data_IF_929233039287
#
_entry.id   IF_929233039287
#
_cell.length_a   1.000
_cell.length_b   1.000
_cell.length_c   1.000
_cell.angle_alpha   90.00
_cell.angle_beta   90.00
_cell.angle_gamma   90.00
#
_symmetry.space_group_name_H-M   'P 1'
#
loop_
_entity.id
_entity.type
_entity.pdbx_description
1 polymer ?
#
# COMPACT_ATOMS: atom_id res chain seq x y z
N UNK A 1 -5.12 -6.85 9.30
CA UNK A 1 -4.24 -5.69 9.56
C UNK A 1 -3.33 -5.85 8.42
N UNK A 2 -3.57 -4.49 7.39
CA UNK A 2 -2.61 -4.26 6.18
C UNK A 2 -1.20 -4.52 6.26
N UNK A 3 -0.29 -4.91 5.49
CA UNK A 3 1.13 -4.40 6.04
C UNK A 3 1.22 -2.85 4.81
N UNK A 4 1.64 -2.42 4.96
CA UNK A 4 2.32 -1.04 4.82
C UNK A 4 4.13 -0.39 4.96
N UNK A 5 3.97 0.48 4.06
CA UNK A 5 5.36 1.26 4.11
C UNK A 5 5.86 2.13 5.14
N UNK A 6 6.62 2.13 5.88
CA UNK A 6 7.22 3.36 6.89
C UNK A 6 7.57 4.18 6.36
N UNK A 7 7.21 5.34 6.10
CA UNK A 7 7.87 6.39 5.35
C UNK A 7 8.16 7.32 6.41
N UNK A 8 9.16 8.10 6.57
CA UNK A 8 10.25 8.95 7.58
C UNK A 8 9.60 10.25 7.14
N UNK A 9 8.33 10.64 7.03
CA UNK A 9 7.61 11.62 7.06
C UNK A 9 8.57 13.31 7.79
N UNK A 10 9.48 12.74 8.56
CA UNK A 10 10.24 13.73 8.99
C UNK A 10 11.73 14.23 8.78
N UNK A 11 12.18 13.35 7.81
CA UNK A 11 12.82 13.11 6.84
C UNK A 11 12.65 13.21 5.57
N UNK A 12 12.19 14.20 4.69
CA UNK A 12 11.95 14.29 3.36
C UNK A 12 13.14 15.16 2.83
N UNK A 13 13.80 14.61 1.33
CA UNK A 13 13.23 13.47 0.98
C UNK A 13 13.94 11.99 1.50
N UNK A 14 12.72 11.35 1.41
CA UNK A 14 12.62 9.81 1.98
C UNK A 14 13.28 8.89 1.61
N UNK A 15 14.35 8.47 1.43
CA UNK A 15 14.82 7.06 0.06
C UNK A 15 15.07 5.77 1.09
N UNK A 16 14.29 4.92 0.44
CA UNK A 16 14.63 3.55 1.05
C UNK A 16 14.56 2.41 -0.25
N UNK A 17 15.03 1.46 0.18
CA UNK A 17 14.84 0.28 -0.66
C UNK A 17 14.19 -0.85 -0.32
N UNK A 18 13.07 -1.72 -1.14
CA UNK A 18 12.23 -2.88 -0.41
C UNK A 18 12.18 -3.74 -1.59
N UNK A 19 12.36 -4.89 -0.97
CA UNK A 19 11.98 -6.52 -1.80
C UNK A 19 10.44 -6.60 -1.97
N UNK A 20 9.92 -6.58 -3.38
CA UNK A 20 8.61 -7.16 -3.44
C UNK A 20 8.40 -8.28 -4.19
N UNK A 21 8.05 -9.36 -3.85
CA UNK A 21 7.81 -10.46 -4.95
C UNK A 21 9.46 -11.09 -5.29
N UNK A 22 10.41 -11.12 -4.56
CA UNK A 22 11.60 -11.25 -5.27
C UNK A 22 12.25 -9.82 -5.90
N UNK A 23 11.67 -8.36 -6.14
CA UNK A 23 12.16 -7.76 -7.30
C UNK A 23 12.51 -6.53 -6.01
N UNK A 24 13.76 -6.06 -6.50
CA UNK A 24 14.26 -4.90 -5.12
C UNK A 24 13.85 -3.76 -6.25
N UNK A 25 13.23 -2.57 -5.59
CA UNK A 25 12.84 -1.58 -5.71
C UNK A 25 13.40 -0.63 -4.65
N UNK A 26 14.25 0.46 -5.83
CA UNK A 26 14.29 1.60 -4.77
C UNK A 26 13.03 3.07 -5.20
N UNK A 27 12.70 3.38 -3.47
CA UNK A 27 11.42 4.40 -3.78
C UNK A 27 11.95 5.65 -3.09
N UNK A 28 11.74 6.99 -3.62
CA UNK A 28 11.80 8.09 -3.15
C UNK A 28 10.80 8.93 -3.03
N UNK A 29 10.29 9.31 -1.59
CA UNK A 29 8.84 10.02 -1.37
C UNK A 29 9.75 11.45 -1.15
N UNK A 30 8.75 12.39 -1.82
CA UNK A 30 9.28 13.99 -1.86
C UNK A 30 7.84 14.63 -1.29
N UNK A 31 7.77 15.48 -0.40
CA UNK A 31 7.04 16.66 -0.24
C UNK A 31 6.50 17.81 -0.88
N UNK A 32 5.29 18.53 -1.26
CA UNK A 32 5.31 19.58 -2.19
C UNK A 32 4.45 20.27 -1.38
N UNK A 33 5.30 20.76 -1.00
CA UNK A 33 4.84 22.29 0.28
C UNK A 33 3.51 22.83 -0.32
N UNK A 34 3.79 23.51 -1.67
CA UNK A 34 2.87 24.93 -2.22
C UNK A 34 1.35 24.03 -2.73
N UNK A 35 1.13 22.50 -2.85
CA UNK A 35 -0.19 21.90 -2.99
C UNK A 35 -0.25 21.07 -1.72
N UNK A 36 0.56 20.86 -0.76
CA UNK A 36 0.61 20.02 0.21
C UNK A 36 0.05 18.30 0.18
N UNK A 37 0.96 18.32 -0.53
CA UNK A 37 0.54 16.45 -1.00
C UNK A 37 1.96 15.70 -1.24
N UNK A 38 2.26 14.56 -0.82
CA UNK A 38 3.24 13.83 -0.88
C UNK A 38 3.44 13.19 -2.31
N UNK A 39 4.62 12.71 -3.10
CA UNK A 39 4.98 12.42 -4.43
C UNK A 39 5.68 10.74 -3.81
N UNK A 40 5.64 10.22 -5.46
CA UNK A 40 6.45 8.88 -4.92
C UNK A 40 7.50 8.60 -6.36
N UNK A 41 8.89 8.50 -6.68
CA UNK A 41 9.18 8.19 -7.88
C UNK A 41 10.22 6.32 -6.92
N UNK A 42 9.63 6.03 -8.13
CA UNK A 42 10.14 4.29 -8.32
C UNK A 42 11.83 4.03 -9.58
N UNK A 43 12.29 3.22 -8.68
CA UNK A 43 13.39 2.79 -9.86
C UNK A 43 13.57 1.13 -9.74
N UNK A 44 13.99 0.43 -10.45
CA UNK A 44 14.02 -1.11 -10.41
C UNK A 44 15.20 -1.04 -11.58
N UNK A 45 16.55 -1.82 -10.94
CA UNK A 45 17.54 -2.25 -11.82
C UNK A 45 17.98 -0.67 -12.50
N UNK A 46 18.14 0.14 -11.41
CA UNK A 46 18.74 1.80 -12.10
C UNK A 46 17.67 2.41 -13.46
N UNK A 47 16.43 1.55 -13.47
CA UNK A 47 15.84 2.47 -14.30
C UNK A 47 14.69 2.92 -13.76
N UNK A 48 14.47 4.57 -14.26
CA UNK A 48 13.07 5.26 -13.39
C UNK A 48 11.66 4.82 -13.83
N UNK A 49 10.76 3.91 -13.34
CA UNK A 49 9.70 3.43 -13.76
C UNK A 49 8.65 4.29 -13.33
N UNK A 50 8.59 5.12 -12.49
CA UNK A 50 7.73 6.34 -11.80
C UNK A 50 8.79 7.59 -11.45
N UNK A 51 7.98 8.83 -11.67
CA UNK A 51 8.57 9.91 -11.30
C UNK A 51 7.26 10.53 -10.61
N UNK A 52 8.02 11.39 -9.86
CA UNK A 52 6.74 12.44 -9.01
C UNK A 52 5.60 11.99 -8.92
N UNK A 53 4.77 11.01 -9.42
CA UNK A 53 3.74 10.39 -8.98
C UNK A 53 3.25 10.73 -7.53
N UNK A 54 2.18 12.01 -7.91
CA UNK A 54 0.93 12.20 -6.54
C UNK A 54 0.50 11.31 -5.79
N UNK A 55 0.91 10.99 -4.53
CA UNK A 55 0.48 10.10 -3.69
C UNK A 55 -1.35 10.34 -3.24
N UNK A 56 -2.44 10.06 -4.15
CA UNK A 56 -3.58 10.76 -3.77
C UNK A 56 -4.26 9.61 -2.89
N UNK A 57 -5.11 9.95 -1.85
CA UNK A 57 -5.98 9.39 -1.20
C UNK A 57 -6.83 8.61 -1.91
N UNK A 58 -6.77 6.97 -1.35
CA UNK A 58 -7.59 6.07 -2.04
C UNK A 58 -7.20 5.55 -3.44
N UNK A 59 -6.40 6.39 -4.10
CA UNK A 59 -5.58 5.71 -5.27
C UNK A 59 -4.43 4.97 -5.44
N UNK A 60 -4.05 3.85 -6.25
CA UNK A 60 -3.29 2.97 -6.56
C UNK A 60 -1.97 4.03 -7.07
N UNK A 61 -0.50 3.57 -6.82
CA UNK A 61 0.56 4.30 -6.90
C UNK A 61 0.59 3.28 -8.60
N UNK A 62 0.90 4.29 -9.63
CA UNK A 62 1.28 4.26 -10.78
C UNK A 62 -0.21 3.68 -11.75
N UNK A 63 -1.05 3.27 -11.41
CA UNK A 63 -2.16 2.80 -12.12
C UNK A 63 -2.61 2.91 -13.52
N UNK A 64 -2.16 4.23 -13.95
CA UNK A 64 -2.13 4.81 -15.11
C UNK A 64 -1.08 4.31 -15.92
N UNK A 65 -0.09 3.63 -15.66
CA UNK A 65 1.11 3.28 -16.57
C UNK A 65 1.56 1.80 -16.60
N UNK A 66 0.99 1.28 -18.32
CA UNK A 66 1.13 -0.22 -18.19
C UNK A 66 2.45 -0.51 -18.19
N UNK A 67 3.47 -0.33 -16.95
CA UNK A 67 4.66 -0.67 -17.41
C UNK A 67 4.97 -2.06 -16.51
N UNK A 68 5.04 -3.41 -17.17
CA UNK A 68 5.07 -4.78 -16.29
C UNK A 68 6.22 -4.39 -15.32
N UNK A 69 7.09 -3.47 -16.04
CA UNK A 69 8.55 -3.95 -14.54
C UNK A 69 8.21 -2.81 -12.85
N UNK A 70 6.81 -2.37 -13.27
CA UNK A 70 6.24 -1.89 -11.91
C UNK A 70 5.79 -3.43 -10.89
N UNK A 71 5.67 -2.65 -9.68
CA UNK A 71 5.65 -3.66 -8.35
C UNK A 71 4.38 -4.21 -9.11
N UNK A 72 4.36 -5.65 -8.70
CA UNK A 72 3.47 -6.85 -9.09
C UNK A 72 1.90 -6.65 -7.83
N UNK A 73 2.97 -6.18 -6.55
CA UNK A 73 1.67 -6.05 -5.72
C UNK A 73 1.34 -4.57 -5.78
N UNK A 74 -0.03 -4.33 -5.77
CA UNK A 74 -0.40 -3.02 -5.99
C UNK A 74 -0.14 -2.23 -4.41
N UNK A 75 0.10 -1.26 -4.73
CA UNK A 75 0.31 0.01 -3.74
C UNK A 75 -0.42 0.74 -3.59
N UNK A 76 -1.76 1.09 -2.35
CA UNK A 76 -2.27 2.79 -2.31
C UNK A 76 -2.19 3.18 -1.15
N UNK A 77 -1.92 4.58 -1.41
CA UNK A 77 -2.50 5.76 -0.84
C UNK A 77 -3.69 5.40 0.13
N UNK A 78 -4.17 4.62 1.44
CA UNK A 78 -4.92 5.07 2.14
C UNK A 78 -5.24 5.04 3.62
N UNK A 79 -6.02 5.62 4.73
CA UNK A 79 -6.28 4.98 5.66
C UNK A 79 -7.12 3.97 6.47
N UNK A 80 -6.84 2.95 7.00
CA UNK A 80 -7.44 1.66 7.30
C UNK A 80 -8.73 2.62 8.15
N UNK A 81 -8.34 3.46 8.69
CA UNK A 81 -9.99 3.66 9.59
C UNK A 81 -11.35 4.46 8.28
N UNK A 82 -10.44 4.95 7.67
CA UNK A 82 -11.90 5.79 7.01
C UNK A 82 -11.68 6.84 6.48
N UNK A 83 -11.49 8.10 7.66
CA UNK A 83 -11.49 8.86 8.81
C UNK A 83 -10.78 10.31 7.62
N UNK A 84 -9.76 9.75 6.94
CA UNK A 84 -8.80 10.69 6.54
C UNK A 84 -9.76 11.43 5.10
N UNK A 85 -9.67 12.86 5.26
CA UNK A 85 -10.07 13.41 4.40
C UNK A 85 -8.97 14.05 3.12
N UNK A 86 -7.82 14.19 4.15
CA UNK A 86 -6.79 14.33 2.85
C UNK A 86 -5.78 14.06 2.89
N UNK A 87 -4.06 13.80 2.35
CA UNK A 87 -2.82 13.16 2.68
C UNK A 87 -1.80 14.07 2.68
N UNK A 88 -2.32 15.13 3.43
CA UNK A 88 -1.03 16.13 3.28
C UNK A 88 0.04 15.98 4.87
N UNK A 89 0.83 16.89 4.78
CA UNK A 89 1.50 16.41 6.10
C UNK A 89 0.78 16.48 7.64
N UNK A 90 -0.72 17.00 7.39
CA UNK A 90 -0.74 16.72 8.71
C UNK A 90 -1.83 15.58 9.47
N UNK A 91 -1.97 14.41 8.22
CA UNK A 91 -2.44 13.27 7.99
C UNK A 91 -1.26 11.91 7.45
N UNK A 92 -0.59 11.93 6.30
CA UNK A 92 0.24 11.02 6.02
C UNK A 92 1.84 10.83 6.86
N UNK A 93 2.16 9.32 6.78
CA UNK A 93 2.92 8.93 7.96
C UNK A 93 1.94 8.35 9.07
N UNK A 94 1.04 9.20 9.52
CA UNK A 94 0.36 8.90 10.70
C UNK A 94 -1.15 8.16 10.65
N UNK A 95 -2.56 8.53 9.84
CA UNK A 95 -3.38 8.37 9.48
C UNK A 95 -3.27 7.68 8.14
N UNK A 96 -2.96 8.46 7.27
CA UNK A 96 -2.68 8.00 6.18
C UNK A 96 -1.38 6.92 5.70
N UNK A 97 -1.04 6.21 5.25
CA UNK A 97 -0.15 5.49 4.39
C UNK A 97 0.13 4.61 3.15
N UNK A 98 1.03 4.34 2.83
CA UNK A 98 1.11 3.16 1.87
C UNK A 98 1.23 2.06 2.10
N UNK A 99 -0.28 1.19 1.59
CA UNK A 99 -0.53 0.22 2.04
C UNK A 99 -0.44 -0.94 1.00
N UNK A 100 0.42 -1.98 1.12
CA UNK A 100 0.41 -3.50 0.39
C UNK A 100 -0.85 -3.79 0.13
N UNK A 101 -1.53 -3.82 -0.98
CA UNK A 101 -3.09 -4.20 -1.48
C UNK A 101 -2.95 -5.82 -1.83
N UNK A 102 -1.91 -6.45 -1.01
CA UNK A 102 -2.01 -8.03 -0.69
C UNK A 102 -3.60 -8.31 -0.04
N UNK A 103 -4.19 -8.26 -1.09
CA UNK A 103 -5.65 -9.26 -0.18
C UNK A 103 -5.38 -10.55 -0.33
N UNK A 104 -4.71 -11.58 1.24
CA UNK A 104 -4.61 -12.78 0.95
C UNK A 104 -6.08 -13.37 0.27
N UNK A 105 -6.01 -14.06 -0.86
CA UNK A 105 -7.01 -14.57 -1.99
C UNK A 105 -7.66 -15.95 -0.65
N UNK A 106 -7.07 -16.33 0.48
CA UNK A 106 -7.47 -17.39 1.19
C UNK A 106 -7.75 -16.95 3.01
N UNK A 107 -7.98 -15.83 3.17
CA UNK A 107 -7.93 -14.78 4.17
C UNK A 107 -7.13 -15.47 5.57
N UNK A 108 -5.73 -15.75 5.43
CA UNK A 108 -4.70 -15.96 6.32
C UNK A 108 -4.03 -15.22 6.91
N UNK A 109 -4.55 -15.28 8.15
CA UNK A 109 -3.56 -14.07 9.23
C UNK A 109 -2.29 -14.35 9.19
N UNK A 110 -1.72 -15.04 8.52
CA UNK A 110 0.00 -15.54 8.72
C UNK A 110 0.84 -14.21 7.38
N UNK A 111 2.00 -14.28 8.02
CA UNK A 111 2.93 -13.75 7.13
C UNK A 111 3.06 -14.75 5.31
N UNK A 112 3.20 -15.83 5.54
CA UNK A 112 3.19 -16.79 4.29
C UNK A 112 1.59 -16.90 3.41
N UNK A 113 1.40 -16.50 2.31
CA UNK A 113 0.39 -16.20 2.09
C UNK A 113 -0.09 -17.63 1.13
N UNK A 114 0.88 -19.11 1.52
CA UNK A 114 0.57 -20.02 0.96
C UNK A 114 -0.11 -21.09 1.59
N UNK A 115 0.14 -20.35 3.25
CA UNK A 115 -0.87 -21.34 4.26
C UNK A 115 -2.18 -21.11 4.27
N UNK A 116 -2.53 -22.09 3.90
CA UNK A 116 -4.14 -22.26 4.54
C UNK A 116 -4.35 -21.92 6.02
N UNK A 117 -5.26 -21.58 5.91
CA UNK A 117 -5.78 -20.74 7.78
C UNK A 117 -6.53 -21.90 8.20
N UNK A 118 -6.28 -22.21 9.78
CA UNK A 118 -7.06 -23.28 10.50
C UNK A 118 -8.21 -23.13 10.09
N UNK A 119 -9.20 -23.67 9.31
CA UNK A 119 -10.87 -23.16 9.21
C UNK A 119 -11.35 -22.91 7.41
N UNK A 120 -10.08 -22.87 6.52
CA UNK A 120 -10.37 -23.54 5.17
C UNK A 120 -11.45 -24.69 4.69
N UNK A 121 -12.33 -23.86 4.56
CA UNK A 121 -13.17 -24.76 3.25
C UNK A 121 -13.61 -24.50 2.00
N UNK A 122 -13.00 -25.34 1.23
CA UNK A 122 -13.07 -24.79 -0.29
C UNK A 122 -14.51 -24.37 -0.96
N UNK A 123 -15.58 -25.24 -0.02
CA UNK A 123 -17.02 -24.98 -0.29
C UNK A 123 -17.94 -23.98 0.53
N UNK A 124 -17.14 -22.93 1.37
CA UNK A 124 -18.04 -22.04 1.59
C UNK A 124 -17.96 -21.33 0.46
N UNK A 125 -18.95 -20.77 0.39
CA UNK A 125 -19.25 -19.68 -1.13
C UNK A 125 -18.57 -18.08 -0.19
N UNK A 126 -17.62 -17.46 -0.85
CA UNK A 126 -17.17 -16.00 -0.47
C UNK A 126 -18.74 -15.14 0.27
N UNK A 127 -19.62 -15.15 0.43
CA UNK A 127 -20.58 -14.39 0.38
C UNK A 127 -21.51 -14.09 1.57
N UNK A 128 -20.73 -14.14 3.02
CA UNK A 128 -21.21 -14.21 3.78
C UNK A 128 -19.78 -13.36 5.12
N UNK A 129 -19.38 -11.67 3.72
CA UNK A 129 -18.80 -10.91 4.20
C UNK A 129 -20.12 -9.67 5.13
N UNK A 130 -20.72 -10.58 5.95
CA UNK A 130 -21.87 -9.65 7.02
C UNK A 130 -21.11 -10.13 8.31
N UNK A 131 -20.30 -9.50 9.24
CA UNK A 131 -19.99 -8.74 10.16
C UNK A 131 -21.16 -7.95 11.04
N UNK A 132 -22.28 -9.50 10.85
CA UNK A 132 -22.97 -8.78 12.31
C UNK A 132 -22.73 -10.14 13.24
N UNK A 133 -22.93 -9.41 14.64
CA UNK A 133 -22.76 -10.54 15.87
C UNK A 133 -21.71 -11.01 16.12
N UNK A 134 -21.07 -10.19 17.13
CA UNK A 134 -20.92 -10.97 18.30
C UNK A 134 -21.18 -9.74 19.51
N UNK A 135 -22.49 -9.03 19.57
CA UNK A 135 -22.97 -8.37 21.21
C UNK A 135 -22.99 -9.61 21.67
N UNK A 136 -21.92 -10.03 23.23
CA UNK A 136 -22.13 -10.35 24.32
C UNK A 136 -21.32 -9.93 25.40
#
# INVERSE_FOLDING_TARGET
MRNYLDVDVKNIPYIFQITLVGDTYDMRVDYNEVADYYTITIWHNNKRLLTQEPLLLGQLVGIDIPDPELPKIDIRTMDETGKATDQGKGTFGYEVRLYLDVVDPNGSETEDPSIKPLGYDPNENDDDLTDEEVSY
#
